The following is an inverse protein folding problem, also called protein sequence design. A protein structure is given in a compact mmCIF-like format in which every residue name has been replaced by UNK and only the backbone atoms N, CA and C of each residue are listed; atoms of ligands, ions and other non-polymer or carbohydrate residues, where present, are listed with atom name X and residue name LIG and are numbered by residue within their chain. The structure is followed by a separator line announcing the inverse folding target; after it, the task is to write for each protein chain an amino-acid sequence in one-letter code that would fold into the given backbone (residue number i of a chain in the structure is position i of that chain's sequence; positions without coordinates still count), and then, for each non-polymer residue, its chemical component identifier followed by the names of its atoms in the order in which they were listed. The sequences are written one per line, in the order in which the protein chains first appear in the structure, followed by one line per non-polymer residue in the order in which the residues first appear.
data_IF_199662287591
#
_entry.id   IF_199662287591
#
_cell.length_a   1.000
_cell.length_b   1.000
_cell.length_c   1.000
_cell.angle_alpha   90.00
_cell.angle_beta   90.00
_cell.angle_gamma   90.00
#
_symmetry.space_group_name_H-M   'P 1'
#
loop_
_entity.id
_entity.type
_entity.pdbx_description
1 polymer ?
#
# COMPACT_ATOMS: atom_id res chain seq x y z
N UNK A 1 -3.50 -35.85 2.16
CA UNK A 1 -3.63 -35.12 1.62
C UNK A 1 -2.71 -33.97 2.47
N UNK A 2 -2.30 -33.76 3.22
CA UNK A 2 -0.95 -32.77 3.97
C UNK A 2 0.08 -32.98 3.30
N UNK A 3 0.56 -34.07 3.38
CA UNK A 3 2.02 -34.51 2.97
C UNK A 3 2.27 -33.83 1.48
N UNK A 4 1.10 -34.11 0.44
CA UNK A 4 1.24 -33.32 -0.77
C UNK A 4 1.08 -31.41 -0.91
N UNK A 5 0.82 -31.04 0.10
CA UNK A 5 0.93 -29.84 0.39
C UNK A 5 1.91 -29.68 0.47
N UNK A 6 2.83 -30.17 1.23
CA UNK A 6 4.50 -30.23 1.79
C UNK A 6 5.48 -30.43 0.68
N UNK A 7 4.71 -31.11 0.02
CA UNK A 7 5.55 -31.74 -0.97
C UNK A 7 5.49 -30.26 -2.28
N UNK A 8 4.40 -29.95 -2.54
CA UNK A 8 3.74 -28.49 -3.63
C UNK A 8 5.02 -27.79 -2.77
N UNK A 9 5.15 -27.23 -1.35
CA UNK A 9 5.58 -26.46 -0.63
C UNK A 9 7.23 -26.43 -0.79
N UNK A 10 7.96 -27.48 -1.29
CA UNK A 10 9.28 -28.24 -1.43
C UNK A 10 9.49 -27.93 -2.87
N UNK A 11 8.43 -28.11 -3.87
CA UNK A 11 8.65 -28.02 -5.39
C UNK A 11 8.86 -26.56 -5.23
N UNK A 12 7.72 -25.61 -4.81
CA UNK A 12 7.81 -23.99 -5.59
C UNK A 12 8.88 -23.36 -4.84
N UNK A 13 9.71 -24.26 -3.79
CA UNK A 13 11.09 -23.18 -2.82
C UNK A 13 11.77 -24.20 -4.13
N UNK A 14 12.34 -25.03 -4.32
CA UNK A 14 13.01 -25.52 -5.34
C UNK A 14 12.79 -25.44 -6.41
N UNK A 15 11.91 -24.39 -6.77
CA UNK A 15 11.83 -23.06 -8.00
C UNK A 15 12.38 -21.74 -7.76
N UNK A 16 12.80 -21.35 -6.53
CA UNK A 16 13.02 -20.18 -5.93
C UNK A 16 12.17 -19.52 -5.59
N UNK A 17 10.82 -19.94 -5.40
CA UNK A 17 9.92 -19.13 -5.17
C UNK A 17 9.90 -18.58 -3.89
N UNK A 18 9.12 -17.04 -3.69
CA UNK A 18 9.37 -16.37 -2.32
C UNK A 18 8.34 -16.80 -1.46
N UNK A 19 8.51 -17.02 0.13
CA UNK A 19 7.19 -17.86 0.47
C UNK A 19 6.26 -16.88 1.04
N UNK A 20 5.95 -16.00 0.60
CA UNK A 20 4.66 -15.16 0.27
C UNK A 20 4.05 -15.89 -0.67
N UNK A 21 4.60 -15.92 -2.20
CA UNK A 21 3.95 -16.44 -3.19
C UNK A 21 3.53 -17.83 -2.43
N UNK A 22 4.53 -19.01 -1.65
CA UNK A 22 4.24 -20.32 -1.59
C UNK A 22 3.08 -19.91 -0.46
N UNK A 23 2.63 -19.37 -0.08
CA UNK A 23 1.79 -18.44 0.98
C UNK A 23 0.47 -18.64 0.43
N UNK A 24 0.39 -17.87 -1.36
CA UNK A 24 -0.50 -17.49 -2.01
C UNK A 24 -0.99 -18.81 -2.62
N UNK A 25 -0.01 -19.37 -3.19
CA UNK A 25 -1.00 -20.74 -3.44
C UNK A 25 -1.38 -21.95 -2.56
N UNK A 26 -0.92 -22.24 -1.56
CA UNK A 26 -1.45 -22.55 -0.38
C UNK A 26 -3.36 -22.05 -0.22
N UNK A 27 -3.18 -20.33 0.23
CA UNK A 27 -4.70 -19.64 0.28
C UNK A 27 -5.47 -20.27 -1.13
N UNK A 28 -4.94 -20.10 -1.99
CA UNK A 28 -5.63 -20.74 -3.67
C UNK A 28 -6.42 -21.93 -3.53
N UNK A 29 -5.38 -23.15 -2.61
CA UNK A 29 -5.32 -24.49 -2.43
C UNK A 29 -6.47 -24.54 -1.17
N UNK A 30 -6.59 -23.67 -0.32
CA UNK A 30 -7.24 -23.44 0.85
C UNK A 30 -8.88 -23.49 0.67
N UNK A 31 -8.89 -22.15 -0.44
CA UNK A 31 -10.38 -21.39 -1.01
C UNK A 31 -10.88 -22.53 -2.01
N UNK A 32 -10.26 -23.26 -2.69
CA UNK A 32 -10.56 -24.68 -3.76
C UNK A 32 -11.54 -25.71 -2.84
N UNK A 33 -10.38 -26.44 -1.66
CA UNK A 33 -11.06 -27.11 -0.23
C UNK A 33 -12.35 -26.37 -0.19
N UNK A 34 -12.31 -25.48 0.67
CA UNK A 34 -13.46 -24.52 1.09
C UNK A 34 -14.80 -24.50 -0.06
N UNK A 35 -14.54 -24.05 -1.32
CA UNK A 35 -15.39 -24.17 -2.20
C UNK A 35 -15.63 -25.35 -2.61
N UNK A 36 -15.01 -26.86 -2.42
CA UNK A 36 -15.32 -27.93 -2.93
C UNK A 36 -16.95 -28.54 -1.84
N UNK A 37 -15.77 -28.34 -0.68
CA UNK A 37 -16.76 -28.09 0.88
C UNK A 37 -18.15 -27.78 0.47
N UNK A 38 -18.20 -26.47 0.48
CA UNK A 38 -19.63 -25.63 0.09
C UNK A 38 -20.32 -26.17 -0.81
N UNK A 39 -20.01 -26.85 -2.21
CA UNK A 39 -20.83 -26.88 -3.22
C UNK A 39 -21.11 -27.80 -3.49
N UNK A 40 -19.95 -29.14 -3.33
CA UNK A 40 -20.17 -30.83 -3.57
C UNK A 40 -20.96 -31.29 -2.23
N UNK A 41 -20.42 -31.00 -1.21
CA UNK A 41 -21.56 -31.55 0.06
C UNK A 41 -22.83 -31.24 -0.01
N UNK A 42 -23.31 -30.25 -0.75
CA UNK A 42 -24.95 -29.66 -0.77
C UNK A 42 -25.65 -30.31 -2.32
N UNK A 43 -25.26 -30.53 -2.70
CA UNK A 43 -25.94 -31.73 -4.40
C UNK A 43 -26.82 -33.05 -3.81
N UNK A 44 -27.74 -32.86 -3.84
CA UNK A 44 -29.07 -33.10 -3.17
C UNK A 44 -29.10 -34.41 -3.62
N UNK A 45 -28.02 -35.31 -4.28
CA UNK A 45 -27.79 -36.70 -4.51
C UNK A 45 -27.57 -37.27 -3.24
N UNK A 46 -28.50 -37.35 -2.06
CA UNK A 46 -28.45 -38.61 -1.07
C UNK A 46 -26.30 -39.15 -0.54
N UNK A 47 -26.00 -38.47 -0.18
CA UNK A 47 -24.37 -38.97 0.43
C UNK A 47 -24.79 -39.13 1.55
N UNK A 48 -24.67 -40.70 1.91
CA UNK A 48 -24.89 -41.00 3.23
C UNK A 48 -23.82 -40.16 4.37
N UNK A 49 -22.58 -39.76 3.33
CA UNK A 49 -21.26 -39.11 3.74
C UNK A 49 -20.60 -37.91 2.63
N UNK A 50 -20.71 -37.00 3.58
CA UNK A 50 -19.94 -35.50 3.16
C UNK A 50 -18.52 -36.39 1.83
N UNK A 51 -18.43 -35.50 0.89
CA UNK A 51 -17.22 -35.99 0.01
C UNK A 51 -16.07 -35.36 1.56
N UNK A 52 -16.16 -33.94 1.56
CA UNK A 52 -14.81 -33.16 2.70
C UNK A 52 -15.56 -32.76 3.77
N UNK A 53 -15.18 -33.46 5.06
CA UNK A 53 -15.68 -32.98 6.49
C UNK A 53 -15.00 -32.41 6.84
N UNK A 54 -13.86 -31.79 6.62
CA UNK A 54 -12.34 -30.95 7.16
C UNK A 54 -11.57 -30.54 5.54
N UNK A 55 -11.14 -28.85 6.03
CA UNK A 55 -10.35 -28.70 5.02
C UNK A 55 -8.80 -29.71 5.47
N UNK A 56 -8.41 -30.43 4.66
CA UNK A 56 -6.84 -31.24 4.93
C UNK A 56 -5.76 -29.98 4.73
N UNK A 57 -6.05 -28.90 4.46
CA UNK A 57 -4.87 -28.07 4.16
C UNK A 57 -4.91 -26.89 5.39
N UNK A 58 -5.52 -26.93 6.68
CA UNK A 58 -5.76 -26.29 7.61
C UNK A 58 -4.88 -25.84 8.41
N UNK A 59 -4.27 -27.33 8.96
CA UNK A 59 -3.07 -27.45 10.29
C UNK A 59 -1.82 -27.59 8.91
N UNK A 60 -1.54 -27.13 7.88
CA UNK A 60 -0.10 -27.40 7.25
C UNK A 60 0.38 -25.91 7.28
N UNK A 61 1.47 -26.15 8.35
CA UNK A 61 2.56 -24.55 8.19
C UNK A 61 3.29 -24.62 6.86
N UNK A 62 3.52 -23.31 6.39
CA UNK A 62 4.09 -23.55 5.01
C UNK A 62 5.20 -22.52 5.49
N UNK A 63 5.48 -21.38 6.56
CA UNK A 63 6.15 -20.28 7.04
C UNK A 63 7.44 -20.93 6.68
N UNK A 64 7.64 -21.96 7.22
CA UNK A 64 9.35 -22.22 6.59
C UNK A 64 10.04 -22.84 5.26
N UNK A 65 8.94 -22.64 4.03
CA UNK A 65 9.52 -22.68 2.80
C UNK A 65 9.61 -21.65 2.04
N UNK A 66 10.11 -21.68 1.13
CA UNK A 66 10.90 -20.35 0.32
C UNK A 66 11.64 -19.50 0.93
N UNK A 67 12.66 -18.26 0.34
CA UNK A 67 12.64 -17.02 0.99
C UNK A 67 11.93 -16.34 1.15
N UNK A 68 12.29 -16.06 3.09
CA UNK A 68 11.39 -14.84 3.37
C UNK A 68 11.73 -13.06 2.36
N UNK A 69 10.55 -12.90 2.27
CA UNK A 69 10.20 -11.20 1.58
C UNK A 69 11.03 -10.77 2.05
N UNK A 70 12.19 -9.67 1.84
CA UNK A 70 12.80 -8.64 2.36
C UNK A 70 12.01 -7.80 2.16
N UNK A 71 11.94 -6.64 3.15
CA UNK A 71 11.25 -5.23 3.36
C UNK A 71 11.53 -4.97 2.82
N UNK A 72 10.66 -3.30 1.54
CA UNK A 72 11.14 -2.36 1.52
C UNK A 72 11.70 -1.66 2.33
N UNK A 73 13.26 -0.83 2.10
CA UNK A 73 13.78 0.11 2.79
C UNK A 73 13.60 1.66 2.47
N UNK A 74 13.30 2.42 3.28
CA UNK A 74 13.68 4.01 3.27
C UNK A 74 14.97 4.14 2.35
N UNK A 75 14.75 5.40 1.37
CA UNK A 75 15.58 6.06 0.90
C UNK A 75 17.07 6.47 1.96
N UNK A 76 17.89 7.08 1.75
CA UNK A 76 18.63 8.05 2.53
C UNK A 76 18.08 9.11 2.30
N UNK A 77 18.72 10.38 2.76
CA UNK A 77 18.93 11.86 2.94
C UNK A 77 19.16 11.95 1.40
N UNK A 78 20.58 11.64 1.43
CA UNK A 78 21.11 11.66 -0.07
C UNK A 78 20.71 11.48 -0.75
N UNK A 79 20.00 9.90 -1.09
CA UNK A 79 19.11 9.51 -2.20
C UNK A 79 18.00 10.38 -2.42
N UNK A 80 17.07 10.91 -1.20
CA UNK A 80 16.28 12.03 -1.53
C UNK A 80 16.87 12.95 -2.62
N UNK A 81 17.74 13.66 -1.96
CA UNK A 81 18.35 14.69 -2.37
C UNK A 81 18.72 14.22 -4.06
N UNK A 82 19.74 13.44 -4.44
CA UNK A 82 20.33 13.03 -5.54
C UNK A 82 18.97 12.59 -6.29
N UNK A 83 17.68 12.31 -5.98
CA UNK A 83 16.41 11.67 -6.52
C UNK A 83 15.37 13.32 -7.34
N UNK A 84 15.40 14.37 -5.75
CA UNK A 84 15.46 15.27 -6.77
C UNK A 84 15.85 16.08 -6.98
N UNK A 85 16.88 16.12 -7.11
CA UNK A 85 18.21 16.68 -7.98
C UNK A 85 17.93 16.52 -9.06
N UNK A 86 17.39 15.40 -9.89
CA UNK A 86 17.47 14.57 -11.46
C UNK A 86 16.00 15.82 -12.27
N UNK A 87 16.89 15.47 -13.09
CA UNK A 87 15.71 16.49 -14.24
C UNK A 87 14.49 15.62 -14.72
N UNK A 88 13.45 15.81 -13.93
CA UNK A 88 11.80 15.37 -13.96
C UNK A 88 10.81 15.99 -15.23
N UNK A 89 10.15 15.77 -15.66
CA UNK A 89 8.94 16.01 -15.87
C UNK A 89 8.55 16.64 -15.04
N UNK A 90 7.73 17.61 -15.21
CA UNK A 90 6.59 18.00 -13.78
C UNK A 90 6.00 17.30 -13.16
N UNK A 91 4.81 16.61 -13.96
CA UNK A 91 3.95 15.46 -13.65
C UNK A 91 4.58 14.22 -12.70
N UNK A 92 5.94 14.07 -13.21
CA UNK A 92 6.35 13.09 -12.63
C UNK A 92 7.36 13.69 -11.28
N UNK A 93 7.21 14.52 -11.18
CA UNK A 93 7.99 15.37 -9.92
C UNK A 93 7.13 15.50 -9.29
N UNK A 94 6.08 16.09 -9.46
CA UNK A 94 4.36 16.14 -8.52
C UNK A 94 4.03 15.03 -8.20
N UNK A 95 4.01 13.70 -8.89
CA UNK A 95 4.00 12.61 -8.33
C UNK A 95 4.68 12.23 -7.16
N UNK A 96 6.19 11.86 -7.51
CA UNK A 96 7.00 11.79 -6.48
C UNK A 96 6.86 12.67 -5.36
N UNK A 97 6.80 14.12 -5.33
CA UNK A 97 6.73 14.89 -4.16
C UNK A 97 5.47 14.80 -3.18
N UNK A 98 4.30 14.42 -4.18
CA UNK A 98 2.71 13.42 -3.11
C UNK A 98 3.00 12.35 -2.13
N UNK A 99 3.92 11.21 -3.02
CA UNK A 99 4.00 10.27 -2.30
C UNK A 99 5.06 10.89 -1.35
N UNK A 100 6.45 11.10 -1.15
CA UNK A 100 7.30 11.78 -0.10
C UNK A 100 6.84 12.41 0.72
N UNK A 101 5.65 13.26 0.65
CA UNK A 101 4.78 14.25 1.48
C UNK A 101 3.60 13.70 2.28
N UNK A 102 3.50 13.20 1.34
CA UNK A 102 1.75 12.39 1.65
C UNK A 102 1.82 11.04 2.47
N UNK A 103 2.79 10.37 1.70
CA UNK A 103 2.41 8.43 2.04
C UNK A 103 1.31 8.18 1.75
N UNK A 104 0.64 8.72 0.71
CA UNK A 104 -0.47 7.91 -0.27
C UNK A 104 -0.06 6.65 -0.93
N UNK A 105 -0.76 5.57 -1.08
CA UNK A 105 -0.40 4.33 -2.08
C UNK A 105 -0.29 5.19 -3.09
N UNK A 106 0.71 4.41 -4.01
CA UNK A 106 0.98 4.79 -5.32
C UNK A 106 -0.27 4.80 -5.95
N UNK A 107 -0.87 3.95 -6.01
CA UNK A 107 -2.47 3.90 -6.94
C UNK A 107 -3.27 4.60 -6.56
N UNK A 108 -3.34 5.37 -5.11
CA UNK A 108 -4.55 6.45 -4.67
C UNK A 108 -3.64 7.41 -5.42
N UNK A 109 -2.32 7.76 -5.21
CA UNK A 109 -1.48 9.06 -5.92
C UNK A 109 -1.61 9.05 -7.55
N UNK A 110 -1.70 7.89 -8.03
CA UNK A 110 -1.43 8.18 -9.55
C UNK A 110 -2.48 8.06 -10.33
N UNK A 111 -3.96 7.71 -9.49
CA UNK A 111 -5.15 7.82 -9.94
C UNK A 111 -6.32 8.68 -9.60
N UNK A 112 -5.17 9.90 -8.99
CA UNK A 112 -6.16 11.11 -8.80
C UNK A 112 -7.05 12.06 -9.95
N UNK A 113 -7.81 12.97 -9.46
CA UNK A 113 -8.53 13.63 -10.32
C UNK A 113 -8.33 14.72 -9.31
N UNK A 114 -8.63 15.84 -10.70
CA UNK A 114 -8.96 17.54 -9.68
C UNK A 114 -9.97 17.75 -9.02
N UNK A 115 -11.24 17.12 -8.82
CA UNK A 115 -12.04 17.35 -9.01
C UNK A 115 -11.87 16.41 -6.99
N UNK A 116 -10.89 15.61 -6.69
CA UNK A 116 -10.98 15.64 -5.37
C UNK A 116 -9.67 16.30 -5.06
N UNK A 117 -9.42 17.22 -5.30
CA UNK A 117 -8.66 18.88 -4.74
C UNK A 117 -9.62 19.70 -4.55
N UNK A 118 -9.66 19.27 -2.85
CA UNK A 118 -10.44 20.17 -2.06
C UNK A 118 -10.30 21.05 -1.11
N UNK A 119 -10.33 22.31 -0.40
CA UNK A 119 -10.28 23.29 -0.07
C UNK A 119 -10.82 23.46 1.21
N UNK A 120 -10.58 23.36 2.84
CA UNK A 120 -11.75 23.21 3.88
C UNK A 120 -12.10 25.11 3.93
N UNK A 121 -12.80 25.10 5.03
CA UNK A 121 -13.21 26.45 5.27
C UNK A 121 -12.58 27.06 6.04
N UNK A 122 -10.93 26.66 6.43
CA UNK A 122 -9.56 26.85 7.31
C UNK A 122 -8.70 27.26 6.35
N UNK A 123 -8.94 26.95 4.68
CA UNK A 123 -8.10 26.91 3.58
C UNK A 123 -7.23 26.16 3.65
N UNK A 124 -7.18 25.07 4.25
CA UNK A 124 -6.47 23.95 3.79
C UNK A 124 -6.66 22.99 2.82
N UNK A 125 -5.79 22.66 2.13
CA UNK A 125 -5.92 22.16 0.91
C UNK A 125 -5.74 20.66 0.99
N UNK A 126 -6.35 19.74 0.18
CA UNK A 126 -6.40 18.05 0.57
C UNK A 126 -6.92 17.84 -0.43
N UNK A 127 -6.36 16.09 -0.66
CA UNK A 127 -6.90 15.29 -1.36
C UNK A 127 -8.36 14.60 -0.54
N UNK A 128 -9.30 14.42 -0.96
CA UNK A 128 -10.43 13.52 -0.86
C UNK A 128 -10.46 12.00 -1.32
N UNK A 129 -10.16 11.25 -0.43
CA UNK A 129 -10.44 9.72 -1.29
C UNK A 129 -11.44 9.15 -0.95
N UNK A 130 -12.17 9.88 -0.31
CA UNK A 130 -13.87 9.05 -0.07
C UNK A 130 -14.67 9.07 -1.43
N UNK A 131 -14.35 9.79 -2.09
CA UNK A 131 -14.92 9.93 -3.50
C UNK A 131 -14.59 8.99 -4.27
N UNK A 132 -13.49 7.75 -4.36
CA UNK A 132 -12.45 7.76 -5.41
C UNK A 132 -13.53 6.17 -5.38
N UNK A 133 -13.92 6.20 -6.91
CA UNK A 133 -14.11 4.62 -7.42
C UNK A 133 -13.30 3.11 -7.18
N UNK A 134 -11.68 3.44 -6.82
CA UNK A 134 -11.12 2.73 -6.92
C UNK A 134 -9.81 2.85 -5.81
N UNK A 135 -10.38 2.74 -4.52
CA UNK A 135 -9.28 2.42 -3.34
C UNK A 135 -9.93 0.82 -3.14
N UNK A 136 -9.03 -0.07 -3.30
CA UNK A 136 -9.55 -1.08 -2.45
C UNK A 136 -10.21 -1.26 -1.14
N UNK A 137 -11.33 -2.28 -1.42
CA UNK A 137 -12.79 -2.33 -0.55
C UNK A 137 -12.56 -2.13 1.27
N UNK A 138 -11.81 -1.14 1.14
CA UNK A 138 -10.85 -0.89 2.62
C UNK A 138 -11.49 0.55 3.20
N UNK A 139 -12.40 0.04 4.20
CA UNK A 139 -12.78 1.41 4.99
C UNK A 139 -11.71 2.40 5.32
N UNK A 140 -10.15 1.90 5.11
CA UNK A 140 -9.40 3.01 5.87
C UNK A 140 -8.99 3.47 4.86
N UNK A 141 -8.82 3.13 3.58
CA UNK A 141 -8.39 4.02 2.19
C UNK A 141 -9.01 5.12 1.87
N UNK A 142 -10.65 5.16 2.50
CA UNK A 142 -11.20 7.16 2.07
C UNK A 142 -10.64 7.54 3.64
N UNK A 143 -10.28 8.32 2.98
CA UNK A 143 -9.93 9.10 4.03
C UNK A 143 -9.59 10.60 3.50
N UNK A 144 -9.60 11.28 3.92
CA UNK A 144 -9.20 12.84 3.80
C UNK A 144 -7.49 13.00 4.03
N UNK A 145 -6.86 13.47 3.13
CA UNK A 145 -5.14 13.35 2.89
C UNK A 145 -5.01 15.06 3.02
N UNK A 146 -4.63 15.64 3.86
CA UNK A 146 -4.13 17.14 4.23
C UNK A 146 -2.48 17.35 3.30
N UNK A 147 -2.73 18.14 2.72
CA UNK A 147 -1.20 18.14 1.65
C UNK A 147 -0.50 19.60 2.75
N UNK A 148 0.72 19.64 3.11
CA UNK A 148 1.57 19.97 3.12
C UNK A 148 2.02 21.34 2.82
N UNK A 149 2.60 22.50 3.36
CA UNK A 149 2.50 23.89 2.59
C UNK A 149 3.93 23.61 1.36
N UNK A 150 4.80 22.78 1.73
CA UNK A 150 5.41 22.45 1.01
C UNK A 150 5.33 21.80 -0.94
N UNK A 151 4.25 20.99 -0.78
CA UNK A 151 3.42 20.80 -1.71
C UNK A 151 2.85 22.00 -2.58
N UNK A 152 2.79 22.55 -3.80
CA UNK A 152 2.32 23.15 -4.47
C UNK A 152 1.52 22.49 -5.54
N UNK A 153 0.29 22.78 -5.98
CA UNK A 153 0.10 22.29 -6.68
C UNK A 153 0.04 23.16 -8.29
N UNK A 154 -0.36 22.08 -9.43
CA UNK A 154 -0.66 23.03 -10.80
C UNK A 154 -1.57 24.03 -10.81
N UNK A 155 -1.53 24.65 -11.33
CA UNK A 155 -3.01 25.47 -11.73
C UNK A 155 -4.36 24.65 -11.90
N UNK A 156 -5.61 24.26 -11.09
CA UNK A 156 -6.83 23.24 -11.33
C UNK A 156 -7.06 23.62 -12.83
N UNK A 157 -7.16 21.77 -13.60
CA UNK A 157 -7.77 21.39 -14.67
C UNK A 157 -8.82 20.85 -14.53
N UNK A 158 -8.97 19.96 -15.21
CA UNK A 158 -9.96 18.65 -14.80
C UNK A 158 -9.63 17.64 -14.98
N UNK A 159 -10.09 16.31 -15.06
CA UNK A 159 -10.09 14.73 -14.85
C UNK A 159 -9.00 14.49 -14.13
N UNK A 160 -8.16 13.78 -14.72
CA UNK A 160 -6.83 12.96 -13.72
C UNK A 160 -5.69 13.84 -13.94
N UNK A 161 -5.28 14.11 -12.75
CA UNK A 161 -3.79 14.44 -12.47
C UNK A 161 -2.71 13.51 -13.34
N UNK A 162 -3.07 12.37 -13.22
CA UNK A 162 -1.38 11.63 -14.13
C UNK A 162 -2.31 11.23 -14.99
N UNK A 163 -1.57 10.30 -16.01
CA UNK A 163 -1.67 9.50 -17.36
C UNK A 163 -1.20 8.60 -17.46
N UNK A 164 -1.54 7.23 -16.68
CA UNK A 164 -0.95 6.02 -16.19
C UNK A 164 -1.67 4.83 -17.30
N UNK A 165 -1.37 3.88 -17.81
CA UNK A 165 -2.30 2.51 -18.18
C UNK A 165 -2.82 1.99 -16.95
N UNK A 166 -4.24 1.63 -16.81
CA UNK A 166 -4.73 1.37 -15.90
C UNK A 166 -4.28 -0.79 -16.19
N UNK A 167 -4.70 -1.12 -15.82
CA UNK A 167 -4.66 -2.82 -15.39
C UNK A 167 -6.10 -3.78 -15.75
N UNK A 168 -6.47 -4.68 -15.74
CA UNK A 168 -7.29 -5.41 -16.00
C UNK A 168 -8.65 -4.74 -15.17
N UNK A 169 -7.94 -4.89 -13.61
CA UNK A 169 -8.78 -4.26 -12.30
C UNK A 169 -8.80 -3.01 -12.49
N UNK A 170 -8.83 -1.60 -13.61
CA UNK A 170 -8.45 -0.56 -13.49
C UNK A 170 -7.31 0.39 -12.39
N UNK A 171 -6.68 -0.27 -12.38
CA UNK A 171 -5.60 0.31 -11.20
C UNK A 171 -4.09 0.76 -12.05
N UNK A 172 -3.73 1.56 -12.21
CA UNK A 172 -2.24 1.97 -12.35
C UNK A 172 -0.95 2.04 -11.89
N UNK A 173 -0.90 1.56 -10.51
CA UNK A 173 0.36 1.15 -9.82
C UNK A 173 1.27 0.32 -10.60
N UNK A 174 0.80 -0.65 -11.31
CA UNK A 174 1.71 -1.65 -12.07
C UNK A 174 2.47 -0.88 -13.15
N UNK A 175 1.87 0.01 -13.87
CA UNK A 175 2.59 0.85 -14.82
C UNK A 175 3.16 2.09 -14.56
N UNK A 176 2.62 2.68 -13.09
CA UNK A 176 3.60 3.99 -12.99
C UNK A 176 4.20 3.46 -11.46
N UNK A 177 4.64 2.20 -10.89
CA UNK A 177 5.41 1.76 -10.50
C UNK A 177 6.68 1.36 -11.41
N UNK A 178 6.27 0.51 -12.60
CA UNK A 178 7.76 0.35 -13.51
C UNK A 178 7.60 1.62 -14.06
N UNK A 179 7.61 2.54 -14.69
CA UNK A 179 7.92 3.82 -14.72
C UNK A 179 8.93 4.73 -14.34
N UNK A 180 8.41 4.84 -12.93
CA UNK A 180 9.14 5.61 -12.14
C UNK A 180 10.29 4.87 -11.29
N UNK A 181 10.11 3.76 -11.39
CA UNK A 181 11.47 2.82 -10.88
C UNK A 181 12.49 3.07 -12.02
N UNK A 182 11.89 2.60 -13.17
CA UNK A 182 12.91 2.57 -14.34
C UNK A 182 13.74 3.67 -14.60
N UNK A 183 13.23 4.81 -14.55
CA UNK A 183 13.54 6.00 -15.08
C UNK A 183 14.22 7.09 -13.95
N UNK A 184 13.29 6.74 -12.73
CA UNK A 184 13.82 7.60 -11.35
C UNK A 184 14.67 6.88 -10.62
N UNK A 185 14.34 6.04 -9.73
CA UNK A 185 14.59 5.20 -8.42
C UNK A 185 15.95 4.58 -8.67
N UNK A 186 15.69 3.83 -9.60
CA UNK A 186 17.36 2.85 -10.35
C UNK A 186 18.33 3.65 -9.94
N UNK A 187 18.18 5.30 -10.64
CA UNK A 187 19.24 6.01 -11.05
C UNK A 187 20.18 6.29 -9.46
N UNK A 188 19.04 6.39 -8.48
CA UNK A 188 19.34 7.02 -6.98
C UNK A 188 20.17 5.96 -5.97
N UNK A 189 20.36 4.32 -6.33
CA UNK A 189 20.62 3.44 -6.10
C UNK A 189 21.87 3.69 -6.04
N UNK A 190 22.59 3.06 -4.52
CA UNK A 190 24.27 3.34 -4.65
C UNK A 190 24.91 2.04 -4.71
N UNK A 191 23.61 0.96 -4.67
CA UNK A 191 23.90 -0.60 -5.06
C UNK A 191 23.08 -0.52 -6.28
N UNK A 192 23.47 -1.42 -7.09
CA UNK A 192 22.60 -1.54 -8.34
C UNK A 192 21.59 -2.82 -7.91
N UNK A 193 22.31 -3.73 -7.17
CA UNK A 193 21.58 -4.83 -6.84
C UNK A 193 20.72 -4.78 -6.03
N UNK A 194 20.62 -3.68 -5.39
CA UNK A 194 19.76 -2.75 -4.12
C UNK A 194 18.15 -3.16 -4.36
N UNK A 195 17.21 -3.84 -4.93
CA UNK A 195 15.87 -4.42 -5.18
C UNK A 195 15.43 -3.67 -3.92
N UNK A 196 15.39 -3.79 -3.06
CA UNK A 196 14.55 -3.03 -1.95
C UNK A 196 13.99 -1.24 -1.84
N UNK A 197 14.75 -0.72 -2.84
CA UNK A 197 14.72 0.78 -2.89
C UNK A 197 14.19 1.35 -3.96
N UNK A 198 12.39 1.26 -4.03
CA UNK A 198 11.59 1.26 -4.99
C UNK A 198 10.43 2.79 -4.78
N UNK A 199 10.05 3.38 -5.61
CA UNK A 199 8.71 3.87 -5.36
C UNK A 199 7.99 4.01 -4.35
N UNK A 200 7.85 2.28 -3.47
CA UNK A 200 7.14 2.57 -2.40
C UNK A 200 7.65 2.96 -1.24
N UNK A 201 8.87 2.86 -1.04
CA UNK A 201 10.03 3.24 -0.44
C UNK A 201 9.60 4.84 0.17
N UNK A 202 9.00 5.54 -0.74
CA UNK A 202 9.47 7.24 -0.51
C UNK A 202 8.03 7.17 0.52
N UNK A 203 7.34 6.73 1.29
CA UNK A 203 6.09 6.37 1.69
C UNK A 203 6.62 5.72 2.77
N UNK A 204 7.41 4.73 2.88
CA UNK A 204 8.36 3.94 4.53
C UNK A 204 9.66 5.68 4.71
N UNK A 205 9.91 6.60 4.03
CA UNK A 205 10.50 7.35 4.37
C UNK A 205 9.53 8.67 4.92
N UNK A 206 8.04 8.66 4.61
CA UNK A 206 7.46 10.03 5.51
C UNK A 206 6.88 9.12 6.80
N UNK A 207 6.88 7.77 7.02
CA UNK A 207 6.39 7.08 8.33
C UNK A 207 7.66 7.19 9.29
N UNK A 208 9.01 6.45 8.57
CA UNK A 208 10.13 7.19 9.77
C UNK A 208 9.90 8.81 10.20
N UNK A 209 9.90 9.55 8.83
CA UNK A 209 10.08 11.22 9.41
C UNK A 209 8.91 11.20 10.49
N UNK A 210 7.72 11.15 10.69
CA UNK A 210 6.57 10.87 11.16
C UNK A 210 7.07 10.41 12.61
N UNK A 211 7.85 9.45 12.53
CA UNK A 211 7.94 8.88 14.00
C UNK A 211 8.67 9.21 15.09
N UNK A 212 9.62 9.77 13.84
CA UNK A 212 11.10 10.85 14.66
C UNK A 212 10.81 12.29 15.20
N UNK A 213 9.40 12.65 15.00
CA UNK A 213 8.63 14.50 15.06
C UNK A 213 8.74 14.07 16.57
N UNK A 214 9.39 15.12 16.75
CA UNK A 214 8.95 15.25 18.52
C UNK A 214 7.72 16.49 19.39
N UNK A 215 7.07 16.03 19.62
CA UNK A 215 6.58 15.39 20.41
C UNK A 215 5.96 14.32 19.19
N UNK A 216 6.56 12.87 19.59
CA UNK A 216 6.32 11.83 18.14
C UNK A 216 4.70 12.19 18.39
N UNK A 217 3.98 11.85 17.28
CA UNK A 217 2.09 11.77 16.97
C UNK A 217 1.94 10.11 17.59
N UNK A 218 0.31 10.49 18.08
CA UNK A 218 0.15 9.05 18.29
C UNK A 218 0.20 7.80 17.26
N UNK A 219 0.38 6.86 17.34
CA UNK A 219 -0.02 5.65 16.17
C UNK A 219 -1.32 5.62 15.70
N UNK A 220 -2.68 6.29 15.84
CA UNK A 220 -4.03 6.16 15.59
C UNK A 220 -3.35 7.22 14.37
N UNK A 221 -2.74 8.26 14.59
CA UNK A 221 -2.69 9.36 13.80
C UNK A 221 -1.58 9.42 12.74
N UNK A 222 -1.14 8.35 13.05
CA UNK A 222 0.09 7.80 11.92
C UNK A 222 -0.50 7.38 11.12
N UNK A 223 -1.21 5.76 11.65
CA UNK A 223 -2.08 5.52 10.44
C UNK A 223 -3.27 6.24 9.98
N UNK A 224 -3.95 6.92 10.63
CA UNK A 224 -4.84 7.87 9.55
C UNK A 224 -3.90 8.98 8.54
N UNK A 225 -3.03 8.92 9.00
CA UNK A 225 -2.11 10.11 8.04
C UNK A 225 -1.61 8.76 6.60
N UNK A 226 -1.11 7.95 7.11
CA UNK A 226 -0.49 7.16 5.98
C UNK A 226 -1.58 5.96 5.02
N UNK A 227 -3.19 5.82 6.06
CA UNK A 227 -4.02 5.26 5.80
C UNK A 227 -3.23 3.75 5.54
N UNK A 228 -2.52 3.37 6.89
CA UNK A 228 -1.92 2.21 7.34
C UNK A 228 -3.57 1.36 7.78
N UNK A 229 -3.75 -0.04 7.06
CA UNK A 229 -4.58 -0.99 7.78
C UNK A 229 -4.02 -1.87 8.76
N UNK A 230 -4.50 -1.65 10.52
CA UNK A 230 -4.47 -2.90 11.02
C UNK A 230 -4.94 -4.36 10.84
N UNK A 231 -4.54 -4.51 10.08
CA UNK A 231 -5.00 -5.91 9.50
C UNK A 231 -3.96 -6.91 10.77
N UNK A 232 -4.69 -7.11 11.78
CA UNK A 232 -4.27 -8.15 12.89
C UNK A 232 -4.02 -7.40 13.99
N UNK A 233 -4.46 -6.22 14.33
CA UNK A 233 -4.84 -5.92 15.88
C UNK A 233 -5.91 -5.73 16.07
N UNK A 234 -6.05 -7.52 16.99
CA UNK A 234 -7.36 -7.31 17.89
C UNK A 234 -7.27 -6.13 18.99
N UNK A 235 -6.99 -5.48 19.03
CA UNK A 235 -7.14 -3.88 20.19
C UNK A 235 -7.75 -3.12 20.49
N UNK A 236 -8.34 -2.74 21.17
CA UNK A 236 -9.09 -2.07 22.02
C UNK A 236 -9.31 -0.81 20.81
N UNK A 237 -8.29 -0.32 20.11
CA UNK A 237 -8.47 0.67 19.12
C UNK A 237 -8.90 0.41 17.76
N UNK A 238 -9.05 -1.10 17.91
CA UNK A 238 -10.22 -1.49 16.39
C UNK A 238 -11.29 -1.38 16.86
N UNK A 239 -11.93 -1.50 17.79
CA UNK A 239 -12.97 -0.88 18.27
C UNK A 239 -13.34 0.95 18.30
N UNK A 240 -12.38 1.57 18.60
CA UNK A 240 -12.37 3.02 18.48
C UNK A 240 -12.36 3.43 17.13
N UNK A 241 -11.91 2.38 15.99
CA UNK A 241 -11.75 3.02 14.52
C UNK A 241 -12.99 2.34 13.91
N UNK A 242 -14.46 1.23 14.76
CA UNK A 242 -15.31 1.27 13.83
C UNK A 242 -16.47 2.26 14.26
N UNK A 243 -15.94 2.66 15.46
CA UNK A 243 -16.94 3.83 16.15
C UNK A 243 -16.40 5.82 15.60
N UNK A 244 -15.30 5.57 15.46
CA UNK A 244 -14.46 6.97 15.12
C UNK A 244 -14.63 7.50 13.48
N UNK A 245 -15.06 8.54 13.40
CA UNK A 245 -14.87 9.36 12.01
C UNK A 245 -13.05 9.50 12.16
N UNK A 246 -12.50 9.13 10.94
CA UNK A 246 -11.58 10.08 10.90
C UNK A 246 -11.25 11.51 11.46
N UNK A 247 -9.58 11.14 11.90
CA UNK A 247 -9.27 12.49 12.60
C UNK A 247 -9.06 13.75 11.56
N UNK A 248 -9.64 14.69 12.76
CA UNK A 248 -9.83 16.10 11.94
C UNK A 248 -8.66 16.62 11.12
N UNK A 249 -8.71 17.21 9.86
CA UNK A 249 -8.11 17.75 9.11
C UNK A 249 -7.16 18.62 9.16
N UNK A 250 -7.37 19.47 10.06
CA UNK A 250 -6.16 20.31 10.67
C UNK A 250 -5.24 19.56 11.74
N UNK A 251 -5.77 18.61 12.11
CA UNK A 251 -4.63 17.70 13.03
C UNK A 251 -3.57 16.88 12.41
N UNK A 252 -4.14 16.29 11.13
CA UNK A 252 -3.00 16.27 9.99
C UNK A 252 -2.64 17.01 9.27
N UNK A 253 -2.67 18.32 9.01
CA UNK A 253 -2.03 19.06 7.89
C UNK A 253 -1.07 19.97 9.30
N UNK A 254 -1.62 19.85 10.93
CA UNK A 254 -0.68 20.38 11.71
C UNK A 254 1.02 19.19 11.60
N UNK A 255 0.52 17.80 11.84
CA UNK A 255 1.52 17.01 11.59
C UNK A 255 2.38 16.82 10.46
N UNK A 256 1.47 17.02 9.59
CA UNK A 256 2.50 16.31 7.88
C UNK A 256 3.01 17.96 7.82
N UNK A 257 3.10 19.28 8.56
CA UNK A 257 3.56 20.41 8.01
C UNK A 257 4.74 20.63 9.15
N UNK A 258 5.21 19.42 10.58
CA UNK A 258 6.11 19.73 11.00
C UNK A 258 7.55 18.76 10.55
N UNK A 259 6.83 17.89 9.36
CA UNK A 259 7.74 16.99 8.82
C UNK A 259 8.48 18.03 7.80
N UNK A 260 10.02 17.87 8.12
CA UNK A 260 10.80 19.13 7.17
C UNK A 260 11.54 17.70 5.88
N UNK A 261 11.22 18.42 4.78
CA UNK A 261 11.96 17.88 3.45
C UNK A 261 12.92 18.53 2.73
N UNK A 262 13.70 19.22 3.65
CA UNK A 262 14.86 19.66 2.57
C UNK A 262 15.19 19.07 1.21
N UNK A 263 15.10 18.01 0.45
CA UNK A 263 15.39 17.63 -1.08
C UNK A 263 14.30 18.51 -1.64
N UNK A 264 13.62 18.94 -1.21
CA UNK A 264 12.02 19.73 -1.99
C UNK A 264 12.43 21.32 -2.91
N UNK A 265 14.07 22.08 -2.50
CA UNK A 265 14.05 22.93 -2.94
C UNK A 265 14.27 23.15 -4.42
#
# INVERSE_FOLDING_TARGET
LPVHAVKIAQELENRGLANATIKNYKSALDGLVVFAKNNLNNETVTPVRPWIVANPLADVSISNYGAKKRSWEALTEDQLHHLFSLLMLGKDRLLLTILVTTGMRLDEAALLQWDQVKKDKNGITYFDLSMGALVKNDKFSARLVALPDCLSLPKKATGKLFNFKLDDDGKSAKDASRYLNEKYLHRVRFDKNDDRKVVHSLRHNLSGLLQNLVPTPSSEHLDWITGHDMEGAKTASERKRTYNQDIDLSIKYEIVNRVKHPWLK
#
